data_IF_039607417073
#
_entry.id   IF_039607417073
#
_cell.length_a   1.000
_cell.length_b   1.000
_cell.length_c   1.000
_cell.angle_alpha   90.00
_cell.angle_beta   90.00
_cell.angle_gamma   90.00
#
_symmetry.space_group_name_H-M   'P 1'
#
loop_
_entity.id
_entity.type
_entity.pdbx_description
1 polymer ?
#
# COMPACT_ATOMS: atom_id res chain seq x y z
N UNK A 1 -2.23 -31.75 4.57
CA UNK A 1 -1.32 -31.56 3.26
C UNK A 1 -0.17 -30.09 3.68
N UNK A 2 0.90 -30.53 3.22
CA UNK A 2 2.14 -29.75 3.56
C UNK A 2 1.86 -29.06 2.09
N UNK A 3 1.91 -27.62 2.62
CA UNK A 3 2.37 -26.43 1.47
C UNK A 3 4.14 -26.57 1.40
N UNK A 4 4.44 -26.96 0.37
CA UNK A 4 5.99 -26.78 0.12
C UNK A 4 6.36 -25.16 0.26
N UNK A 5 7.43 -24.79 0.99
CA UNK A 5 8.18 -23.47 0.81
C UNK A 5 8.29 -22.84 -0.31
N UNK A 6 8.71 -23.42 -1.09
CA UNK A 6 8.46 -22.79 -2.69
C UNK A 6 7.21 -21.86 -3.21
N UNK A 7 6.02 -22.49 -2.69
CA UNK A 7 4.80 -22.59 -3.19
C UNK A 7 4.60 -21.29 -2.06
N UNK A 8 4.62 -21.45 -1.32
CA UNK A 8 4.61 -19.90 -0.27
C UNK A 8 5.07 -19.05 -0.05
N UNK A 9 6.56 -19.03 -0.70
CA UNK A 9 7.14 -18.01 -1.11
C UNK A 9 6.88 -17.16 -2.57
N UNK A 10 6.20 -18.04 -3.40
CA UNK A 10 5.37 -17.51 -4.34
C UNK A 10 4.52 -16.55 -4.14
N UNK A 11 3.36 -17.09 -3.14
CA UNK A 11 2.27 -16.56 -2.77
C UNK A 11 2.63 -15.28 -1.90
N UNK A 12 3.59 -15.36 -1.16
CA UNK A 12 4.31 -13.94 -0.41
C UNK A 12 4.82 -13.11 -1.33
N UNK A 13 5.11 -13.80 -2.22
CA UNK A 13 5.98 -12.72 -3.15
C UNK A 13 4.60 -11.53 -4.23
N UNK A 14 3.76 -12.44 -4.12
CA UNK A 14 2.41 -12.56 -5.38
C UNK A 14 1.73 -11.30 -3.63
N UNK A 15 1.16 -11.55 -3.19
CA UNK A 15 0.88 -10.87 -2.11
C UNK A 15 1.38 -9.23 -1.88
N UNK A 16 2.61 -9.39 -1.43
CA UNK A 16 3.56 -8.39 -1.61
C UNK A 16 3.17 -7.37 -2.65
N UNK A 17 3.25 -7.95 -3.99
CA UNK A 17 2.96 -7.01 -5.39
C UNK A 17 1.89 -6.52 -5.41
N UNK A 18 1.26 -7.05 -4.72
CA UNK A 18 -0.46 -6.75 -4.93
C UNK A 18 -0.53 -5.54 -4.19
N UNK A 19 -0.23 -5.80 -2.81
CA UNK A 19 -0.30 -4.48 -1.39
C UNK A 19 0.39 -3.22 -2.19
N UNK A 20 2.01 -3.41 -3.12
CA UNK A 20 2.44 -2.50 -3.08
C UNK A 20 1.58 -1.75 -4.75
N UNK A 21 1.37 -2.19 -5.57
CA UNK A 21 0.26 -1.80 -6.44
C UNK A 21 -0.89 -1.24 -5.74
N UNK A 22 -1.66 -1.45 -4.37
CA UNK A 22 -2.40 -0.84 -4.21
C UNK A 22 -1.96 0.41 -3.05
N UNK A 23 -0.68 0.43 -2.92
CA UNK A 23 -0.26 1.55 -2.31
C UNK A 23 0.45 2.85 -3.35
N UNK A 24 0.19 2.31 -4.31
CA UNK A 24 0.71 3.12 -5.57
C UNK A 24 -0.70 3.76 -5.95
N UNK A 25 -2.00 3.20 -5.88
CA UNK A 25 -2.79 3.33 -6.04
C UNK A 25 -3.54 4.40 -5.04
N UNK A 26 -3.24 4.33 -3.88
CA UNK A 26 -3.20 5.14 -2.51
C UNK A 26 -2.45 6.27 -2.90
N UNK A 27 -1.22 6.34 -3.23
CA UNK A 27 -0.45 7.79 -3.84
C UNK A 27 -0.87 8.27 -4.59
N UNK A 28 -1.61 7.85 -6.07
CA UNK A 28 -2.12 8.21 -7.07
C UNK A 28 -3.19 8.93 -6.50
N UNK A 29 -4.12 8.72 -5.86
CA UNK A 29 -5.82 9.13 -5.40
C UNK A 29 -5.31 9.88 -4.71
N UNK A 30 -4.22 10.46 -3.44
CA UNK A 30 -3.92 11.54 -2.58
C UNK A 30 -3.64 12.48 -3.29
N UNK A 31 -2.89 12.30 -4.61
CA UNK A 31 -1.74 13.58 -5.51
C UNK A 31 -3.20 13.91 -6.16
N UNK A 32 -3.63 13.32 -6.55
CA UNK A 32 -5.01 13.80 -7.31
C UNK A 32 -5.89 14.47 -6.28
N UNK A 33 -6.43 14.14 -5.18
CA UNK A 33 -7.34 14.97 -4.41
C UNK A 33 -6.52 16.13 -3.91
N UNK A 34 -5.18 16.32 -3.58
CA UNK A 34 -4.18 17.61 -3.63
C UNK A 34 -4.35 18.51 -4.73
N UNK A 35 -4.53 17.69 -5.88
CA UNK A 35 -4.54 18.92 -7.18
C UNK A 35 -5.56 19.66 -7.17
N UNK A 36 -7.17 18.74 -7.35
CA UNK A 36 -8.27 19.09 -7.36
C UNK A 36 -8.60 20.66 -5.87
N UNK A 37 -7.84 19.97 -4.30
CA UNK A 37 -8.06 20.59 -3.45
C UNK A 37 -7.18 22.06 -3.84
N UNK A 38 -6.31 22.16 -4.38
CA UNK A 38 -5.73 23.57 -4.96
C UNK A 38 -6.29 24.21 -6.28
N UNK A 39 -6.88 23.48 -7.02
CA UNK A 39 -7.56 24.05 -8.11
C UNK A 39 -8.98 24.64 -7.41
N UNK A 40 -9.70 24.28 -6.16
CA UNK A 40 -10.31 24.47 -5.57
C UNK A 40 -10.44 26.45 -4.97
N UNK A 41 -8.98 26.21 -3.79
CA UNK A 41 -8.41 26.98 -3.22
C UNK A 41 -8.24 28.02 -4.36
N UNK A 42 -7.56 28.29 -5.51
CA UNK A 42 -7.53 29.10 -6.54
C UNK A 42 -9.16 29.98 -7.10
N UNK A 43 -9.87 28.83 -7.37
CA UNK A 43 -11.23 29.48 -7.21
C UNK A 43 -11.64 29.74 -6.70
N UNK A 44 -11.67 30.08 -5.19
CA UNK A 44 -12.53 30.84 -4.59
C UNK A 44 -11.49 32.04 -4.39
N UNK A 45 -10.61 31.83 -4.04
CA UNK A 45 -9.19 33.20 -4.08
C UNK A 45 -9.66 34.01 -5.22
N UNK A 46 -9.71 33.29 -6.77
CA UNK A 46 -9.89 34.28 -7.59
C UNK A 46 -11.60 35.11 -7.65
N UNK A 47 -12.57 34.03 -7.09
CA UNK A 47 -13.60 34.69 -7.01
C UNK A 47 -14.07 35.88 -5.63
N UNK A 48 -13.28 35.83 -4.88
CA UNK A 48 -13.11 36.58 -3.83
C UNK A 48 -12.29 37.75 -4.34
N UNK A 49 -11.19 37.67 -4.96
CA UNK A 49 -10.73 38.98 -5.78
C UNK A 49 -11.71 39.68 -6.51
N UNK A 50 -12.50 38.53 -7.36
CA UNK A 50 -13.11 39.53 -8.48
C UNK A 50 -14.19 40.24 -7.51
N UNK A 51 -14.78 39.82 -6.25
CA UNK A 51 -16.02 40.30 -5.81
C UNK A 51 -15.74 41.82 -5.64
N UNK A 52 -13.92 42.03 -5.01
CA UNK A 52 -13.73 43.27 -4.48
C UNK A 52 -13.11 43.96 -5.49
N UNK A 53 -13.45 43.87 -6.41
CA UNK A 53 -13.19 44.94 -7.76
C UNK A 53 -14.50 45.55 -7.34
N UNK A 54 -14.00 46.99 -7.70
CA UNK A 54 -14.89 48.01 -7.87
C UNK A 54 -15.64 48.03 -8.87
N UNK A 55 -17.32 48.61 -8.67
CA UNK A 55 -18.07 48.40 -9.57
C UNK A 55 -18.51 48.98 -10.79
N UNK A 56 -18.51 48.54 -11.68
CA UNK A 56 -18.47 49.48 -13.33
C UNK A 56 -19.74 50.39 -12.87
N UNK A 57 -19.34 51.56 -13.54
CA UNK A 57 -20.05 52.51 -13.30
C UNK A 57 -21.56 52.72 -14.59
N UNK A 58 -21.16 51.92 -16.01
CA UNK A 58 -22.01 51.88 -16.56
C UNK A 58 -23.19 50.43 -16.39
N UNK A 59 -24.67 50.68 -16.09
CA UNK A 59 -25.48 49.43 -16.14
C UNK A 59 -25.27 48.38 -16.39
N UNK A 60 -25.48 48.02 -17.50
CA UNK A 60 -24.87 46.72 -18.37
C UNK A 60 -23.48 46.04 -18.05
N UNK A 61 -22.33 46.73 -17.60
CA UNK A 61 -21.79 45.99 -17.37
C UNK A 61 -21.82 45.46 -15.49
N UNK A 62 -22.84 46.05 -15.02
CA UNK A 62 -23.10 45.67 -13.45
C UNK A 62 -23.63 44.26 -13.56
N UNK A 63 -24.73 43.56 -15.01
CA UNK A 63 -25.55 42.74 -15.07
C UNK A 63 -24.54 41.61 -15.95
N UNK A 64 -23.53 42.03 -16.30
CA UNK A 64 -22.51 41.02 -16.95
C UNK A 64 -21.61 40.64 -15.33
N UNK A 65 -21.21 41.40 -14.53
CA UNK A 65 -20.49 41.35 -13.69
C UNK A 65 -21.43 40.20 -12.75
N UNK A 66 -22.64 40.18 -12.92
CA UNK A 66 -23.63 39.26 -11.64
C UNK A 66 -23.94 38.05 -12.64
N UNK A 67 -24.03 37.88 -13.54
CA UNK A 67 -23.88 36.83 -14.40
C UNK A 67 -22.65 35.93 -14.54
N UNK A 68 -21.36 36.67 -14.48
CA UNK A 68 -20.42 35.89 -14.19
C UNK A 68 -19.87 35.69 -12.93
N UNK A 69 -20.47 36.47 -11.57
CA UNK A 69 -19.95 35.72 -10.40
C UNK A 69 -21.55 34.53 -10.17
N UNK A 70 -22.20 34.44 -10.73
CA UNK A 70 -23.28 33.13 -10.68
C UNK A 70 -22.69 32.53 -11.41
N UNK A 71 -22.08 32.34 -12.81
CA UNK A 71 -21.62 31.33 -13.28
C UNK A 71 -20.05 30.76 -12.60
N UNK A 72 -19.53 31.60 -11.75
CA UNK A 72 -17.80 31.15 -11.21
C UNK A 72 -18.64 30.55 -9.78
N UNK A 73 -19.82 30.84 -9.06
CA UNK A 73 -20.63 30.14 -8.23
C UNK A 73 -20.91 28.36 -8.57
N UNK A 74 -21.32 28.52 -9.59
CA UNK A 74 -21.52 27.12 -9.87
C UNK A 74 -20.48 26.05 -10.42
N UNK A 75 -19.54 27.07 -10.79
CA UNK A 75 -18.10 26.04 -11.07
C UNK A 75 -17.33 25.77 -9.76
N UNK A 76 -17.66 26.92 -8.63
CA UNK A 76 -17.51 26.15 -7.30
C UNK A 76 -17.75 25.27 -6.47
N UNK A 77 -19.43 25.00 -6.96
CA UNK A 77 -19.86 23.88 -6.30
C UNK A 77 -19.65 23.05 -7.37
N UNK A 78 -19.03 23.01 -8.70
CA UNK A 78 -18.80 21.67 -9.06
C UNK A 78 -17.56 21.25 -9.13
N UNK A 79 -16.44 21.76 -9.00
CA UNK A 79 -15.19 21.53 -8.42
C UNK A 79 -15.18 21.05 -6.88
N UNK A 80 -16.36 21.43 -5.58
CA UNK A 80 -16.17 20.90 -4.84
C UNK A 80 -16.78 19.65 -4.81
N UNK A 81 -18.10 19.57 -5.47
CA UNK A 81 -18.35 17.84 -6.07
C UNK A 81 -17.22 16.95 -6.39
N UNK A 82 -15.85 17.55 -7.45
CA UNK A 82 -15.02 16.94 -7.87
C UNK A 82 -14.19 16.44 -6.90
N UNK A 83 -13.84 17.56 -5.89
CA UNK A 83 -12.76 17.52 -4.81
C UNK A 83 -13.76 15.94 -3.65
N UNK A 84 -15.00 16.31 -3.26
CA UNK A 84 -15.76 15.23 -2.88
C UNK A 84 -15.24 13.80 -3.09
N UNK A 85 -15.49 13.80 -5.07
CA UNK A 85 -15.21 12.68 -5.63
C UNK A 85 -13.51 12.01 -5.26
N UNK A 86 -12.85 12.90 -5.33
CA UNK A 86 -11.69 12.16 -5.07
C UNK A 86 -11.25 12.02 -3.56
N UNK A 87 -11.96 12.58 -3.10
CA UNK A 87 -11.49 12.26 -1.65
C UNK A 87 -12.37 10.80 -1.23
N UNK A 88 -13.35 10.70 -1.47
CA UNK A 88 -14.06 9.38 -2.31
C UNK A 88 -13.07 8.21 -2.61
N UNK A 89 -12.38 8.37 -3.69
CA UNK A 89 -11.32 7.28 -4.57
C UNK A 89 -10.55 7.40 -3.40
N UNK A 90 -10.13 8.17 -2.62
CA UNK A 90 -8.65 8.10 -1.64
C UNK A 90 -9.27 7.13 -0.95
N UNK A 91 -10.69 7.43 0.10
CA UNK A 91 -10.63 6.63 1.34
C UNK A 91 -10.93 4.90 0.56
N UNK A 92 -11.72 4.67 -0.69
CA UNK A 92 -11.60 3.63 -1.10
C UNK A 92 -10.29 2.55 -1.15
N UNK A 93 -9.22 3.77 -2.18
CA UNK A 93 -8.20 2.72 -2.55
C UNK A 93 -7.30 2.49 -1.26
N UNK A 94 -7.35 3.42 -0.12
CA UNK A 94 -7.10 3.05 1.01
C UNK A 94 -7.42 2.16 1.67
N UNK A 95 -8.89 1.82 1.69
CA UNK A 95 -9.64 0.27 2.29
C UNK A 95 -9.06 -1.13 1.45
N UNK A 96 -8.78 -0.71 -0.33
CA UNK A 96 -8.46 -1.76 -1.05
C UNK A 96 -7.25 -2.00 -0.27
N UNK A 97 -6.07 -1.43 0.17
CA UNK A 97 -4.72 -0.95 0.44
C UNK A 97 -4.59 -1.85 1.50
N UNK A 98 -5.60 -1.60 2.72
CA UNK A 98 -5.61 -2.05 4.30
C UNK A 98 -5.88 -3.97 4.29
N UNK A 99 -6.72 -3.82 3.31
CA UNK A 99 -7.65 -5.37 2.91
C UNK A 99 -6.36 -5.78 2.81
N UNK A 100 -5.74 -6.10 1.32
CA UNK A 100 -4.49 -6.62 0.89
C UNK A 100 -3.34 -6.82 1.63
N UNK A 101 -2.97 -5.77 2.67
CA UNK A 101 -2.21 -5.71 3.59
C UNK A 101 -2.64 -6.52 4.57
N UNK A 102 -3.60 -6.73 5.47
CA UNK A 102 -4.23 -7.73 6.35
C UNK A 102 -3.69 -9.06 5.57
N UNK A 103 -4.49 -9.30 4.23
CA UNK A 103 -3.87 -10.86 3.39
C UNK A 103 -2.53 -10.71 3.40
N UNK A 104 -1.40 -9.98 3.33
CA UNK A 104 -0.50 -9.98 2.47
C UNK A 104 0.48 -10.80 4.41
N UNK A 105 -0.15 -10.21 5.89
CA UNK A 105 0.19 -10.16 7.04
C UNK A 105 0.42 -11.46 7.04
N UNK A 106 -1.17 -12.55 6.41
CA UNK A 106 -0.51 -13.71 6.72
C UNK A 106 -0.11 -14.80 6.50
N UNK A 107 0.24 -14.22 4.92
CA UNK A 107 1.76 -14.89 4.57
C UNK A 107 3.09 -14.62 5.16
N UNK A 108 3.24 -13.91 5.07
CA UNK A 108 4.15 -13.09 6.19
C UNK A 108 4.30 -14.16 7.56
N UNK A 109 3.41 -14.40 8.05
CA UNK A 109 3.40 -15.63 9.61
C UNK A 109 3.70 -16.85 9.02
N UNK A 110 2.58 -17.33 8.08
CA UNK A 110 3.07 -18.69 7.85
C UNK A 110 4.56 -18.82 6.81
N UNK A 111 5.11 -17.74 6.34
CA UNK A 111 6.52 -18.00 6.39
C UNK A 111 7.28 -18.01 6.68
N UNK A 112 6.81 -17.62 7.87
CA UNK A 112 8.21 -17.28 9.33
C UNK A 112 7.77 -18.59 9.87
N UNK A 113 6.69 -19.25 10.32
CA UNK A 113 6.68 -20.70 10.34
C UNK A 113 7.24 -21.65 9.55
N UNK A 114 7.28 -21.46 8.51
CA UNK A 114 7.87 -22.35 7.89
C UNK A 114 9.23 -22.34 7.74
N UNK A 115 9.80 -21.79 7.44
CA UNK A 115 11.01 -21.43 7.51
C UNK A 115 11.78 -22.19 9.30
N UNK A 116 11.27 -21.60 9.89
CA UNK A 116 11.44 -21.98 11.66
C UNK A 116 11.25 -23.38 11.69
N UNK A 117 9.99 -24.55 10.66
CA UNK A 117 10.27 -25.88 10.60
C UNK A 117 11.18 -26.35 9.86
N UNK A 118 11.75 -25.18 8.60
CA UNK A 118 12.92 -26.47 8.03
C UNK A 118 14.27 -26.45 8.58
N UNK A 119 14.44 -24.83 9.53
CA UNK A 119 15.84 -24.87 10.40
C UNK A 119 15.85 -26.01 11.33
N UNK A 120 14.53 -26.57 11.81
CA UNK A 120 14.77 -27.49 13.00
C UNK A 120 14.50 -28.95 12.00
N UNK A 121 13.81 -29.04 11.07
CA UNK A 121 14.09 -30.11 10.73
C UNK A 121 15.72 -30.71 10.10
N UNK A 122 16.07 -29.36 9.46
CA UNK A 122 17.76 -29.55 8.99
C UNK A 122 18.94 -30.06 10.67
N UNK A 123 18.89 -29.04 11.31
CA UNK A 123 19.30 -29.70 13.00
C UNK A 123 19.09 -30.87 13.16
N UNK A 124 17.67 -31.60 13.36
CA UNK A 124 17.68 -33.03 13.55
C UNK A 124 18.54 -33.89 12.53
N UNK A 125 18.28 -33.03 11.49
CA UNK A 125 19.20 -34.59 10.17
C UNK A 125 21.12 -33.93 10.86
N UNK A 126 21.00 -32.89 10.54
CA UNK A 126 22.99 -32.63 10.69
C UNK A 126 22.92 -33.36 12.28
N UNK A 127 22.16 -33.40 13.14
CA UNK A 127 22.31 -34.51 14.44
C UNK A 127 22.60 -35.77 14.27
N UNK A 128 21.86 -36.54 13.49
CA UNK A 128 21.93 -37.44 13.28
C UNK A 128 22.88 -37.90 12.35
N UNK A 129 23.48 -36.98 11.28
CA UNK A 129 24.79 -37.91 10.51
C UNK A 129 25.95 -37.39 11.36
N UNK A 130 26.02 -36.68 12.53
CA UNK A 130 27.12 -36.69 13.50
C UNK A 130 26.92 -37.74 14.09
N UNK A 131 25.79 -38.00 14.46
CA UNK A 131 25.97 -39.29 15.80
C UNK A 131 26.16 -40.73 14.47
N UNK A 132 25.83 -40.50 13.22
CA UNK A 132 25.94 -41.71 12.67
C UNK A 132 27.88 -42.04 12.17
N UNK A 133 28.52 -40.74 12.11
CA UNK A 133 29.39 -40.82 11.91
C UNK A 133 30.82 -41.50 12.90
N UNK A 134 30.20 -40.56 14.39
CA UNK A 134 30.46 -41.08 15.48
C UNK A 134 30.30 -42.06 15.76
N UNK A 135 29.59 -42.63 15.22
CA UNK A 135 29.21 -44.35 16.24
C UNK A 135 30.42 -45.11 15.09
N UNK A 136 30.41 -44.57 13.46
CA UNK A 136 31.18 -45.57 12.78
C UNK A 136 32.62 -45.56 12.86
N UNK A 137 33.24 -44.17 13.35
CA UNK A 137 34.51 -43.74 13.93
C UNK A 137 34.64 -44.31 15.36
N UNK A 138 33.88 -44.42 16.09
CA UNK A 138 34.42 -45.84 17.55
C UNK A 138 33.85 -46.93 17.30
N UNK A 139 33.28 -47.85 16.58
CA UNK A 139 32.86 -48.66 16.28
C UNK A 139 34.50 -49.32 15.38
N UNK A 140 35.23 -48.52 14.91
CA UNK A 140 36.36 -49.10 13.92
C UNK A 140 37.70 -48.81 14.69
N UNK A 141 37.44 -48.46 15.82
CA UNK A 141 38.45 -48.83 16.60
C UNK A 141 38.52 -50.45 17.33
N UNK A 142 39.84 -50.70 16.68
CA UNK A 142 39.73 -52.31 17.04
C UNK A 142 40.69 -52.52 18.44
N UNK A 143 40.58 -53.79 19.01
CA UNK A 143 41.24 -54.16 20.37
C UNK A 143 42.49 -53.94 20.33
N UNK A 144 43.47 -52.88 20.88
CA UNK A 144 44.40 -53.09 20.99
C UNK A 144 44.38 -53.76 22.31
N UNK A 145 44.41 -54.73 22.49
CA UNK A 145 44.23 -55.81 23.35
C UNK A 145 45.54 -56.80 23.38
N UNK A 146 46.51 -56.25 24.21
CA UNK A 146 47.62 -56.84 24.90
C UNK A 146 49.12 -57.10 23.90
N UNK A 147 50.27 -56.74 24.08
CA UNK A 147 51.35 -57.63 24.70
C UNK A 147 52.17 -56.46 25.22
#
# INVERSE_FOLDING_TARGET
>A
MTMSTQRLDVLTRLAESRTGQAAEEVARSRSGLNEQESRLLELRRYVEEYRARPLPQKPGLIANRELFLARLSEAERQQSRTVEAAAQTLRESTKCWLERRAGQRKFDVLQVAATHREARVAEERSQKQLDEFGTLAFGRSPDLSSN
#
